data_IF_792626291913
#
_entry.id   IF_792626291913
#
_cell.length_a   1.000
_cell.length_b   1.000
_cell.length_c   1.000
_cell.angle_alpha   90.00
_cell.angle_beta   90.00
_cell.angle_gamma   90.00
#
_symmetry.space_group_name_H-M   'P 1'
#
loop_
_entity.id
_entity.type
_entity.pdbx_description
1 polymer ?
#
# COMPACT_ATOMS: atom_id res chain seq x y z
N UNK A 1 -2.17 -15.33 14.58
CA UNK A 1 -3.01 -14.27 14.27
C UNK A 1 -2.88 -14.28 12.47
N UNK A 2 -3.99 -14.04 11.87
CA UNK A 2 -4.07 -13.93 10.60
C UNK A 2 -3.91 -12.61 9.70
N UNK A 3 -3.58 -12.69 8.68
CA UNK A 3 -3.48 -11.45 8.11
C UNK A 3 -3.76 -10.38 7.95
N UNK A 4 -5.57 -10.57 8.23
CA UNK A 4 -6.30 -9.75 8.23
C UNK A 4 -6.12 -8.99 9.40
N UNK A 5 -6.18 -9.94 10.54
CA UNK A 5 -5.70 -9.54 11.68
C UNK A 5 -4.98 -8.97 12.01
N UNK A 6 -4.04 -9.07 11.74
CA UNK A 6 -2.63 -7.70 11.35
C UNK A 6 -2.65 -6.87 10.59
N UNK A 7 -3.47 -6.46 9.66
CA UNK A 7 -3.92 -5.23 9.42
C UNK A 7 -4.56 -4.57 10.30
N UNK A 8 -5.65 -5.41 10.64
CA UNK A 8 -6.63 -4.50 11.35
C UNK A 8 -5.87 -3.90 12.62
N UNK A 9 -4.74 -4.65 13.39
CA UNK A 9 -4.09 -3.94 14.40
C UNK A 9 -3.28 -2.87 13.60
N UNK A 10 -2.55 -2.91 12.79
CA UNK A 10 -2.32 -1.57 11.91
C UNK A 10 -2.80 -0.61 11.25
N UNK A 11 -4.34 -0.73 11.80
CA UNK A 11 -5.19 0.13 11.32
C UNK A 11 -5.28 0.32 10.33
N UNK A 12 -5.25 -0.72 9.31
CA UNK A 12 -5.30 -0.68 7.64
C UNK A 12 -6.87 -1.28 7.84
N UNK A 13 -7.05 -1.01 6.52
CA UNK A 13 -9.02 -2.37 6.44
C UNK A 13 -8.32 -2.46 5.16
N UNK A 14 -8.47 -4.08 5.73
CA UNK A 14 -8.45 -5.21 4.65
C UNK A 14 -8.92 -5.80 3.73
N UNK A 15 -10.73 -4.74 3.83
CA UNK A 15 -11.38 -5.00 2.28
C UNK A 15 -10.76 -4.45 1.52
N UNK A 16 -11.51 -2.79 1.89
CA UNK A 16 -10.54 -1.74 0.86
C UNK A 16 -9.13 -1.97 0.36
N UNK A 17 -8.19 -3.06 0.78
CA UNK A 17 -6.98 -3.20 0.81
C UNK A 17 -6.89 -4.34 -0.55
N UNK A 18 -7.35 -5.38 -0.22
CA UNK A 18 -8.02 -6.16 -0.80
C UNK A 18 -8.54 -6.09 -2.51
N UNK A 19 -9.74 -5.05 -2.04
CA UNK A 19 -10.66 -4.77 -3.58
C UNK A 19 -9.77 -4.08 -4.82
N UNK A 20 -8.76 -2.87 -4.05
CA UNK A 20 -7.72 -2.08 -5.01
C UNK A 20 -6.68 -2.32 -5.14
N UNK A 21 -6.01 -3.35 -4.56
CA UNK A 21 -4.89 -3.81 -4.46
C UNK A 21 -5.12 -5.40 -4.86
N UNK A 22 -5.47 -6.23 -4.99
CA UNK A 22 -5.75 -7.29 -4.99
C UNK A 22 -4.61 -8.73 -5.45
N UNK A 23 -3.44 -8.22 -6.26
CA UNK A 23 -2.15 -8.57 -6.90
C UNK A 23 -1.51 -8.03 -5.63
N UNK A 24 -1.10 -6.92 -5.21
CA UNK A 24 -0.59 -6.72 -3.65
C UNK A 24 -0.84 -7.67 -2.71
N UNK A 25 -1.86 -7.90 -2.64
CA UNK A 25 -2.77 -8.22 -1.18
C UNK A 25 -2.04 -9.82 -1.05
N UNK A 26 -1.89 -10.86 -2.50
CA UNK A 26 -1.55 -12.07 -2.36
C UNK A 26 -0.57 -12.13 -2.44
N UNK A 27 0.36 -11.41 -2.76
CA UNK A 27 1.78 -11.31 -2.70
C UNK A 27 2.14 -11.06 -1.10
N UNK A 28 2.14 -10.09 -0.77
CA UNK A 28 2.06 -9.50 0.72
C UNK A 28 1.47 -11.01 1.67
N UNK A 29 0.27 -11.45 1.31
CA UNK A 29 0.02 -12.67 2.13
C UNK A 29 1.04 -13.80 2.23
N UNK A 30 1.43 -13.90 1.16
CA UNK A 30 2.24 -15.12 0.64
C UNK A 30 3.60 -14.72 1.68
N UNK A 31 4.14 -13.54 1.66
CA UNK A 31 5.13 -13.37 1.87
C UNK A 31 5.13 -13.16 3.53
N UNK A 32 3.83 -12.55 4.45
CA UNK A 32 3.26 -12.87 5.40
C UNK A 32 3.14 -14.10 6.20
N UNK A 33 2.49 -15.15 5.62
CA UNK A 33 2.99 -16.50 5.93
C UNK A 33 4.46 -16.98 5.91
N UNK A 34 4.88 -16.87 5.33
CA UNK A 34 6.79 -17.35 4.99
C UNK A 34 7.27 -16.95 5.69
N UNK A 35 7.14 -15.65 6.31
CA UNK A 35 8.16 -14.70 7.23
C UNK A 35 7.99 -14.68 8.79
N UNK A 36 6.17 -14.97 9.12
CA UNK A 36 5.65 -14.58 10.13
C UNK A 36 5.61 -12.65 10.44
N UNK A 37 5.42 -12.44 11.09
CA UNK A 37 4.37 -10.98 11.51
C UNK A 37 5.71 -10.30 11.83
N UNK A 38 6.67 -10.39 12.66
CA UNK A 38 7.66 -9.56 12.95
C UNK A 38 8.66 -9.25 11.71
N UNK A 39 9.24 -10.58 11.26
CA UNK A 39 10.13 -10.18 9.97
C UNK A 39 9.16 -9.50 9.07
N UNK A 40 8.01 -9.89 8.87
CA UNK A 40 6.93 -9.04 7.51
C UNK A 40 6.99 -7.54 7.68
N UNK A 41 6.98 -7.28 9.46
CA UNK A 41 6.72 -5.93 9.47
C UNK A 41 7.95 -4.87 8.79
N UNK A 42 9.25 -5.85 9.67
CA UNK A 42 10.60 -5.05 9.70
C UNK A 42 10.73 -4.96 7.88
N UNK A 43 10.55 -5.86 7.13
CA UNK A 43 10.80 -5.79 5.77
C UNK A 43 9.67 -4.54 4.78
N UNK A 44 8.57 -4.77 4.96
CA UNK A 44 7.58 -3.97 4.42
C UNK A 44 6.87 -3.00 5.54
N UNK A 45 7.40 -2.34 6.39
CA UNK A 45 7.06 -1.20 7.53
C UNK A 45 7.08 -0.19 6.21
N UNK A 46 7.97 0.32 5.42
CA UNK A 46 7.61 1.69 4.18
C UNK A 46 6.10 1.47 3.62
N UNK A 47 6.02 -0.31 3.01
CA UNK A 47 4.86 -0.14 2.47
C UNK A 47 3.52 -0.40 3.21
N UNK A 48 3.89 -0.49 4.55
CA UNK A 48 2.57 -1.07 5.29
C UNK A 48 2.26 0.65 6.24
N UNK A 49 3.14 1.48 5.70
CA UNK A 49 3.12 3.06 6.44
C UNK A 49 2.21 3.79 4.83
N UNK A 50 2.46 3.47 3.85
CA UNK A 50 1.63 4.02 2.85
C UNK A 50 0.51 3.00 2.81
N UNK A 51 0.35 1.62 2.56
CA UNK A 51 -1.03 1.02 2.50
C UNK A 51 -2.19 1.75 3.74
N UNK A 52 -1.67 1.83 4.87
CA UNK A 52 -2.54 2.28 6.32
C UNK A 52 -2.71 4.01 5.64
N UNK A 53 -1.94 5.07 4.71
CA UNK A 53 -2.16 6.51 4.53
C UNK A 53 -3.59 6.07 3.48
N UNK A 54 -3.69 5.17 2.69
CA UNK A 54 -4.13 5.05 1.70
C UNK A 54 -5.89 4.38 2.15
N UNK A 55 -5.18 3.24 2.74
CA UNK A 55 -6.97 2.33 3.41
C UNK A 55 -6.64 2.55 4.68
N UNK A 56 -6.66 3.07 5.40
CA UNK A 56 -7.04 3.74 6.86
C UNK A 56 -8.35 3.34 7.10
N UNK A 57 -8.48 2.29 8.49
CA UNK A 57 -9.53 1.45 9.35
C UNK A 57 -10.55 2.94 9.37
N UNK A 58 -11.09 3.27 8.97
CA UNK A 58 -11.94 4.44 9.21
C UNK A 58 -13.40 3.33 9.68
N UNK A 59 -13.89 3.83 10.95
CA UNK A 59 -15.48 3.15 11.31
C UNK A 59 -15.83 4.04 10.73
N UNK A 60 -16.79 2.92 9.02
CA UNK A 60 -17.84 3.58 8.54
C UNK A 60 -17.78 5.20 7.19
N UNK A 61 -17.57 4.94 6.26
CA UNK A 61 -18.77 4.54 5.30
C UNK A 61 -18.01 3.87 4.01
N UNK A 62 -18.56 3.21 3.51
CA UNK A 62 -18.90 2.38 2.42
C UNK A 62 -19.54 3.31 0.72
N UNK A 63 -18.38 3.79 0.46
CA UNK A 63 -18.83 4.59 -0.98
C UNK A 63 -17.72 3.75 -2.34
N UNK A 64 -18.59 2.72 -3.01
CA UNK A 64 -17.63 2.37 -4.40
C UNK A 64 -17.50 3.52 -5.52
N UNK A 65 -16.22 3.34 -5.62
CA UNK A 65 -16.13 3.70 -6.56
C UNK A 65 -14.43 3.18 -7.22
N UNK A 66 -14.03 2.78 -8.41
CA UNK A 66 -12.92 2.36 -9.14
C UNK A 66 -12.41 3.04 -9.78
N UNK A 67 -10.75 2.49 -9.67
CA UNK A 67 -9.75 3.08 -10.80
C UNK A 67 -9.61 4.69 -10.56
N UNK A 68 -7.49 4.98 -10.00
CA UNK A 68 -6.98 5.89 -10.41
C UNK A 68 -5.36 5.08 -10.02
N UNK A 69 -4.88 4.47 -11.18
CA UNK A 69 -4.38 5.61 -12.05
C UNK A 69 -2.57 5.89 -11.52
N UNK A 70 -1.76 5.09 -12.36
CA UNK A 70 -0.35 5.07 -13.11
C UNK A 70 -0.27 6.96 -12.69
N UNK A 71 0.62 7.03 -12.12
CA UNK A 71 1.53 8.20 -12.37
C UNK A 71 2.87 8.37 -11.95
N UNK A 72 3.57 7.72 -13.05
CA UNK A 72 4.92 8.24 -13.57
C UNK A 72 5.16 9.14 -13.60
N UNK A 73 6.18 10.30 -12.67
CA UNK A 73 6.13 11.88 -12.66
C UNK A 73 7.53 11.58 -13.54
N UNK A 74 7.33 12.05 -15.06
CA UNK A 74 8.26 11.82 -15.79
C UNK A 74 9.38 13.32 -15.39
N UNK A 75 10.42 12.92 -15.02
CA UNK A 75 11.86 14.16 -15.35
C UNK A 75 11.78 15.22 -16.03
N UNK A 76 11.41 16.14 -15.54
CA UNK A 76 11.41 17.32 -16.65
C UNK A 76 13.50 17.78 -16.67
N UNK A 77 13.93 17.74 -17.59
CA UNK A 77 15.36 18.30 -17.75
C UNK A 77 15.47 19.36 -17.57
N UNK A 78 16.87 19.73 -17.15
CA UNK A 78 17.72 21.01 -16.79
C UNK A 78 17.93 21.36 -17.88
N UNK A 79 17.14 22.10 -18.43
CA UNK A 79 17.91 22.63 -19.99
C UNK A 79 19.25 23.64 -19.41
N UNK A 80 20.28 23.80 -19.87
CA UNK A 80 21.85 24.48 -19.60
C UNK A 80 21.38 25.51 -20.43
N UNK A 81 21.38 26.92 -19.74
CA UNK A 81 21.57 28.16 -21.66
C UNK A 81 22.87 28.28 -21.48
N UNK A 82 23.49 28.39 -23.00
CA UNK A 82 24.37 28.54 -23.60
C UNK A 82 24.72 29.82 -23.34
N UNK A 83 26.39 30.01 -23.08
CA UNK A 83 26.76 31.52 -22.65
C UNK A 83 26.56 32.46 -23.93
N UNK A 84 26.52 33.90 -24.02
CA UNK A 84 26.56 34.76 -25.06
C UNK A 84 27.76 35.72 -24.68
#
# INVERSE_FOLDING_TARGET
>A
MTYEEYLSEKKIDPITFKESEPVNWEKLKQEYDNSGSVSFTLNKKFLLNLTRRKYRLKEKEIKPVPVQTVSATTVPARKKPVMR
#
